data_IF_921868008206
#
_entry.id   IF_921868008206
#
_cell.length_a   1.000
_cell.length_b   1.000
_cell.length_c   1.000
_cell.angle_alpha   90.00
_cell.angle_beta   90.00
_cell.angle_gamma   90.00
#
_symmetry.space_group_name_H-M   'P 1'
#
loop_
_entity.id
_entity.type
_entity.pdbx_description
1 polymer ?
#
# COMPACT_ATOMS: atom_id res chain seq x y z
N UNK A 1 33.41 -25.39 -25.71
CA UNK A 1 32.96 -23.89 -25.44
C UNK A 1 31.74 -24.21 -24.34
N UNK A 2 32.73 -23.14 -23.18
CA UNK A 2 31.80 -23.36 -21.80
C UNK A 2 30.33 -22.43 -21.81
N UNK A 3 28.92 -23.03 -21.73
CA UNK A 3 28.24 -22.39 -21.71
C UNK A 3 28.04 -21.91 -20.54
N UNK A 4 28.75 -20.49 -20.34
CA UNK A 4 28.75 -19.44 -19.01
C UNK A 4 26.87 -19.40 -18.68
N UNK A 5 25.91 -20.17 -18.67
CA UNK A 5 25.16 -20.00 -17.64
C UNK A 5 25.02 -19.20 -16.43
N UNK A 6 25.18 -18.44 -16.82
CA UNK A 6 24.90 -17.04 -16.23
C UNK A 6 23.25 -16.99 -15.46
N UNK A 7 23.00 -17.96 -14.18
CA UNK A 7 21.70 -17.36 -13.63
C UNK A 7 21.51 -15.48 -14.44
N UNK A 8 20.80 -15.57 -15.63
CA UNK A 8 19.73 -14.00 -15.67
C UNK A 8 18.80 -13.72 -14.52
N UNK A 9 19.18 -12.95 -13.89
CA UNK A 9 18.77 -12.36 -12.56
C UNK A 9 17.86 -11.22 -13.41
N UNK A 10 16.90 -11.12 -13.34
CA UNK A 10 16.32 -9.43 -13.81
C UNK A 10 16.60 -8.17 -12.77
N UNK A 11 17.46 -7.24 -13.30
CA UNK A 11 17.39 -5.93 -12.57
C UNK A 11 16.71 -5.64 -12.15
N UNK A 12 16.19 -5.43 -10.89
CA UNK A 12 15.55 -4.76 -9.93
C UNK A 12 15.20 -3.89 -10.08
N UNK A 13 16.10 -2.61 -10.82
CA UNK A 13 15.51 -1.30 -11.24
C UNK A 13 14.46 -0.95 -12.40
N UNK A 14 14.64 -1.98 -13.46
CA UNK A 14 13.85 -2.08 -14.62
C UNK A 14 12.17 -2.38 -14.20
N UNK A 15 11.58 -1.42 -14.99
CA UNK A 15 9.99 -1.05 -14.45
C UNK A 15 9.03 -2.58 -15.13
N UNK A 16 9.73 -3.37 -15.94
CA UNK A 16 8.82 -4.55 -16.75
C UNK A 16 10.02 -5.92 -16.72
N UNK A 17 9.98 -6.44 -15.79
CA UNK A 17 10.90 -7.68 -15.57
C UNK A 17 10.54 -8.86 -16.73
N UNK A 18 9.38 -8.67 -16.98
CA UNK A 18 8.89 -9.46 -18.26
C UNK A 18 8.39 -9.14 -19.92
N UNK A 19 8.61 -9.89 -20.37
CA UNK A 19 8.10 -9.49 -21.92
C UNK A 19 6.95 -9.13 -22.66
N UNK A 20 6.17 -9.62 -21.68
CA UNK A 20 4.55 -9.31 -22.29
C UNK A 20 3.78 -8.07 -20.87
N UNK A 21 5.18 -7.32 -20.54
CA UNK A 21 4.71 -6.05 -19.92
C UNK A 21 3.38 -6.00 -18.81
N UNK A 22 3.27 -7.31 -18.37
CA UNK A 22 2.14 -7.62 -17.54
C UNK A 22 2.20 -7.40 -16.10
N UNK A 23 3.54 -7.51 -15.62
CA UNK A 23 3.76 -7.60 -14.97
C UNK A 23 5.16 -6.29 -14.27
N UNK A 24 4.59 -5.28 -13.12
CA UNK A 24 5.91 -4.28 -13.03
C UNK A 24 6.21 -4.39 -11.83
N UNK A 25 8.07 -4.01 -11.57
CA UNK A 25 8.24 -3.73 -10.08
C UNK A 25 7.88 -2.65 -9.82
N UNK A 26 7.34 -2.63 -8.85
CA UNK A 26 6.14 -1.11 -8.04
C UNK A 26 7.20 -0.67 -7.77
N UNK A 27 8.46 -1.09 -6.71
CA UNK A 27 9.47 -0.11 -6.40
C UNK A 27 9.84 1.30 -7.60
N UNK A 28 9.73 0.55 -9.24
CA UNK A 28 10.24 2.05 -9.85
C UNK A 28 8.90 2.69 -10.38
N UNK A 29 7.75 2.41 -9.98
CA UNK A 29 6.49 2.82 -10.59
C UNK A 29 5.79 4.10 -9.48
N UNK A 30 6.55 3.86 -8.09
CA UNK A 30 5.91 4.40 -7.04
C UNK A 30 6.86 6.15 -6.82
N UNK A 31 5.57 6.74 -6.88
CA UNK A 31 6.43 8.50 -6.74
C UNK A 31 5.76 8.93 -5.71
N UNK A 32 4.90 8.52 -4.55
CA UNK A 32 4.71 8.84 -3.27
C UNK A 32 5.61 9.30 -2.22
N UNK A 33 5.99 10.14 -1.39
CA UNK A 33 6.71 10.23 -0.68
C UNK A 33 7.01 9.34 0.47
N UNK A 34 5.61 8.76 1.14
CA UNK A 34 5.21 7.71 2.40
C UNK A 34 4.85 6.30 1.95
N UNK A 35 5.63 6.24 0.67
CA UNK A 35 5.14 4.62 -0.05
C UNK A 35 6.64 4.23 0.42
N UNK A 36 7.32 3.07 0.75
CA UNK A 36 7.93 2.48 0.22
C UNK A 36 8.02 0.89 -0.15
N UNK A 37 8.86 0.23 -0.83
CA UNK A 37 8.34 -0.94 -1.56
C UNK A 37 9.78 -1.61 -1.89
N UNK A 38 10.05 -2.92 -1.71
CA UNK A 38 11.13 -3.65 -1.31
C UNK A 38 11.37 -3.81 -2.93
N UNK A 39 12.94 -4.71 -3.24
CA UNK A 39 13.09 -5.02 -4.69
C UNK A 39 13.03 -6.25 -5.05
N UNK A 40 12.34 -6.51 -6.00
CA UNK A 40 11.35 -7.65 -6.47
C UNK A 40 10.28 -7.94 -6.22
N UNK A 41 9.73 -6.93 -5.40
CA UNK A 41 7.88 -6.68 -5.24
C UNK A 41 7.52 -6.74 -6.57
N UNK A 42 6.67 -7.55 -6.65
CA UNK A 42 5.85 -7.03 -8.63
C UNK A 42 4.42 -7.08 -7.97
N UNK A 43 3.81 -6.46 -8.99
CA UNK A 43 2.78 -6.21 -9.39
C UNK A 43 2.25 -6.82 -10.76
N UNK A 44 1.10 -7.66 -10.90
CA UNK A 44 0.74 -8.02 -12.06
C UNK A 44 -0.66 -7.72 -12.32
N UNK A 45 -1.48 -7.32 -13.55
CA UNK A 45 -2.14 -6.46 -14.65
C UNK A 45 -1.72 -6.41 -15.62
N UNK A 46 -3.23 -7.24 -16.35
CA UNK A 46 -3.09 -7.10 -17.73
C UNK A 46 -3.29 -5.64 -18.05
N UNK A 47 -4.19 -5.42 -17.75
CA UNK A 47 -4.46 -3.75 -18.23
C UNK A 47 -3.62 -2.49 -17.96
N UNK A 48 -3.01 -2.34 -16.50
CA UNK A 48 -1.93 -1.06 -16.83
C UNK A 48 -1.61 -1.67 -14.80
N UNK A 49 -0.48 -2.24 -14.88
CA UNK A 49 0.56 -2.91 -13.83
C UNK A 49 1.57 -1.62 -13.43
N UNK A 50 1.39 -0.65 -14.50
CA UNK A 50 2.34 0.87 -13.66
C UNK A 50 1.64 1.65 -12.95
N UNK A 51 -0.13 1.70 -12.88
CA UNK A 51 -1.10 1.92 -12.18
C UNK A 51 -0.99 2.15 -11.07
N UNK A 52 -0.21 1.26 -10.40
CA UNK A 52 -0.34 0.12 -9.04
C UNK A 52 -0.75 1.47 -8.05
N UNK A 53 0.54 2.60 -7.92
CA UNK A 53 -0.01 3.35 -6.86
C UNK A 53 -1.26 4.13 -7.13
N UNK A 54 -1.79 4.84 -8.29
CA UNK A 54 -2.89 5.22 -8.12
C UNK A 54 -4.52 4.35 -8.19
N UNK A 55 -4.20 3.48 -8.71
CA UNK A 55 -5.37 2.59 -9.05
C UNK A 55 -5.52 1.21 -7.34
N UNK A 56 -4.22 1.35 -7.23
CA UNK A 56 -4.43 -0.14 -5.83
C UNK A 56 -4.01 0.37 -4.59
N UNK A 57 -3.25 1.98 -4.21
CA UNK A 57 -3.37 2.50 -3.25
C UNK A 57 -4.38 3.93 -2.90
N UNK A 58 -5.38 3.24 -2.50
CA UNK A 58 -6.53 4.19 -1.67
C UNK A 58 -6.33 4.81 -0.89
N UNK A 59 -7.34 6.36 -1.15
CA UNK A 59 -7.02 7.27 0.40
C UNK A 59 -5.84 7.95 0.49
N UNK A 60 -4.64 7.76 -0.27
CA UNK A 60 -3.36 7.90 0.06
C UNK A 60 -3.39 9.52 0.43
N UNK A 61 -3.13 10.28 1.18
CA UNK A 61 -2.74 11.67 1.52
C UNK A 61 -1.91 11.74 2.66
N UNK A 62 -0.63 12.02 1.86
CA UNK A 62 0.76 11.79 2.35
C UNK A 62 0.92 13.53 3.60
N UNK A 63 -0.07 14.45 3.67
CA UNK A 63 -0.08 14.90 4.93
C UNK A 63 -0.73 14.44 5.75
N UNK A 64 -1.10 13.09 6.14
CA UNK A 64 -1.79 12.59 7.51
C UNK A 64 -0.42 11.61 7.92
N UNK A 65 0.58 11.56 8.07
CA UNK A 65 1.44 10.91 7.74
C UNK A 65 1.68 9.50 8.09
N UNK A 66 0.25 8.67 7.43
CA UNK A 66 -0.04 7.51 7.20
C UNK A 66 1.35 6.86 6.41
N UNK A 67 1.97 5.42 6.53
CA UNK A 67 3.18 5.30 5.64
C UNK A 67 2.66 3.74 5.20
N UNK A 68 2.70 3.24 3.45
CA UNK A 68 2.81 1.94 3.23
C UNK A 68 4.03 1.10 2.67
N UNK A 69 4.00 0.37 4.00
CA UNK A 69 6.08 -0.15 3.85
C UNK A 69 5.61 -1.78 3.09
N UNK A 70 5.98 -1.71 2.08
CA UNK A 70 5.55 -3.39 1.06
C UNK A 70 7.22 -3.97 1.55
N UNK A 71 7.69 -4.90 1.59
CA UNK A 71 8.61 -5.79 1.93
C UNK A 71 9.52 -5.89 0.35
N UNK A 72 10.23 -6.92 0.44
CA UNK A 72 11.08 -7.57 -0.75
C UNK A 72 10.31 -8.72 -1.35
N UNK A 73 10.49 -8.84 -2.98
CA UNK A 73 10.06 -10.80 -2.95
C UNK A 73 8.80 -10.54 -2.60
N UNK A 74 7.33 -9.69 -2.45
CA UNK A 74 5.94 -9.74 -2.68
C UNK A 74 5.36 -9.96 -4.15
N UNK A 75 4.47 -10.59 -4.15
CA UNK A 75 3.59 -11.26 -5.37
C UNK A 75 2.34 -10.31 -4.69
N UNK A 76 1.85 -9.23 -5.74
CA UNK A 76 0.51 -8.24 -5.52
C UNK A 76 -0.21 -8.73 -6.80
N UNK A 77 -1.33 -9.84 -6.23
CA UNK A 77 -2.10 -9.78 -7.69
C UNK A 77 -3.24 -8.87 -8.07
N UNK A 78 -3.10 -8.97 -9.58
CA UNK A 78 -4.37 -7.62 -9.95
C UNK A 78 -5.42 -7.50 -9.41
N UNK A 79 -5.88 -5.92 -9.03
CA UNK A 79 -7.39 -5.62 -7.98
C UNK A 79 -6.79 -6.16 -6.29
N UNK A 80 -5.68 -6.37 -6.05
CA UNK A 80 -4.92 -6.21 -5.01
C UNK A 80 -5.27 -4.44 -4.33
N UNK A 81 -5.91 -4.10 -3.31
CA UNK A 81 -6.17 -2.63 -2.91
C UNK A 81 -5.71 -2.64 -1.21
N UNK A 82 -4.93 -1.46 -1.52
CA UNK A 82 -4.49 -1.01 0.61
C UNK A 82 -5.42 -0.04 0.24
N UNK A 83 -6.23 0.25 1.71
CA UNK A 83 -6.48 1.17 1.86
C UNK A 83 -6.61 1.91 3.05
N UNK A 84 -5.86 2.94 3.01
CA UNK A 84 -5.12 4.00 3.89
C UNK A 84 -5.65 4.69 4.93
N UNK A 85 -5.31 4.78 5.81
CA UNK A 85 -5.99 5.55 7.41
C UNK A 85 -6.82 6.36 7.15
N UNK A 86 -6.75 7.30 6.06
CA UNK A 86 -7.93 8.90 5.53
C UNK A 86 -8.76 8.05 5.47
N UNK A 87 -9.41 7.02 5.31
CA UNK A 87 -10.63 6.37 4.46
C UNK A 87 -11.59 6.07 6.46
N UNK A 88 -10.63 6.50 7.64
CA UNK A 88 -11.30 6.23 8.57
C UNK A 88 -12.82 7.16 9.08
N UNK A 89 -13.17 7.34 8.96
CA UNK A 89 -14.46 8.03 9.91
C UNK A 89 -14.31 8.62 11.28
N UNK A 90 -14.83 9.43 11.74
CA UNK A 90 -14.56 9.89 12.91
C UNK A 90 -15.61 9.07 14.26
N UNK A 91 -15.20 7.91 15.17
CA UNK A 91 -15.70 7.30 15.86
C UNK A 91 -16.11 7.74 17.56
N UNK A 92 -15.37 8.39 17.71
CA UNK A 92 -15.43 9.96 19.06
C UNK A 92 -16.60 10.78 18.67
N UNK A 93 -17.91 10.71 18.58
CA UNK A 93 -18.74 11.57 18.08
C UNK A 93 -20.50 10.72 18.09
N UNK A 94 -21.06 11.71 18.35
CA UNK A 94 -22.88 10.72 18.10
C UNK A 94 -22.71 10.81 16.80
N UNK A 95 -22.04 10.49 15.56
CA UNK A 95 -22.29 9.92 14.79
C UNK A 95 -21.45 10.22 13.66
N UNK A 96 -21.31 8.97 13.26
CA UNK A 96 -19.85 9.47 12.21
C UNK A 96 -20.40 9.73 10.81
N UNK A 97 -21.21 10.97 10.58
CA UNK A 97 -21.54 11.46 9.44
C UNK A 97 -20.72 13.08 9.40
N UNK A 98 -20.08 13.14 8.28
CA UNK A 98 -19.06 13.94 8.06
C UNK A 98 -19.06 15.30 7.70
N UNK A 99 -20.13 15.66 8.81
CA UNK A 99 -20.60 17.30 8.61
C UNK A 99 -19.17 18.03 8.17
N UNK A 100 -18.54 18.11 8.70
CA UNK A 100 -17.18 19.18 8.97
C UNK A 100 -16.99 19.12 7.24
N UNK A 101 -16.91 18.41 6.24
CA UNK A 101 -16.82 17.93 4.71
C UNK A 101 -17.97 18.78 3.76
N UNK A 102 -19.08 19.37 4.20
CA UNK A 102 -19.96 19.45 3.64
C UNK A 102 -19.93 21.55 3.40
N UNK A 103 -19.20 21.99 3.60
CA UNK A 103 -19.03 23.40 4.27
C UNK A 103 -20.08 24.61 4.88
N UNK A 104 -20.52 25.48 4.83
CA UNK A 104 -21.69 26.61 5.53
C UNK A 104 -21.34 26.17 6.69
N UNK A 105 -22.82 26.22 7.55
CA UNK A 105 -23.22 26.18 8.95
C UNK A 105 -22.54 24.65 9.67
N UNK A 106 -22.48 23.81 8.70
CA UNK A 106 -21.73 22.51 9.18
C UNK A 106 -20.48 22.63 9.69
N UNK A 107 -19.42 22.90 8.98
CA UNK A 107 -18.07 23.58 8.82
C UNK A 107 -17.93 24.32 10.00
N UNK A 108 -18.79 25.61 10.39
CA UNK A 108 -18.41 26.17 11.37
C UNK A 108 -18.86 25.93 12.56
N UNK A 109 -20.24 25.02 12.49
CA UNK A 109 -20.34 24.58 14.10
C UNK A 109 -19.36 23.00 14.26
N UNK A 110 -18.85 22.44 13.62
CA UNK A 110 -18.33 21.29 14.02
C UNK A 110 -16.65 21.71 14.04
N UNK A 111 -15.96 20.47 14.97
CA UNK A 111 -15.12 20.89 15.40
C UNK A 111 -13.86 20.35 14.20
N UNK A 112 -12.55 20.93 13.74
CA UNK A 112 -11.70 20.82 13.14
C UNK A 112 -11.42 19.89 12.61
N UNK A 113 -11.24 18.92 11.16
CA UNK A 113 -11.27 17.68 10.60
C UNK A 113 -10.14 17.52 10.71
N UNK A 114 -8.83 18.32 10.25
CA UNK A 114 -7.72 17.74 10.85
C UNK A 114 -7.00 17.27 12.19
N UNK A 115 -7.53 18.27 13.06
CA UNK A 115 -6.62 17.84 14.30
C UNK A 115 -7.20 17.04 15.16
N UNK A 116 -8.09 16.16 14.83
CA UNK A 116 -9.00 15.18 15.14
C UNK A 116 -8.99 13.55 14.15
N UNK A 117 -8.36 13.65 13.32
CA UNK A 117 -8.28 12.74 12.41
C UNK A 117 -6.97 11.58 13.68
N UNK A 118 -6.89 10.05 13.44
CA UNK A 118 -6.16 9.60 14.27
C UNK A 118 -4.89 9.09 14.23
N UNK A 119 -4.52 10.80 14.00
CA UNK A 119 -2.77 11.13 13.97
C UNK A 119 -1.89 10.89 15.46
N UNK A 120 -3.18 11.02 16.61
CA UNK A 120 -2.44 11.72 17.64
C UNK A 120 -3.53 10.69 18.38
N UNK A 121 -3.54 9.86 19.34
CA UNK A 121 -4.22 8.88 20.48
C UNK A 121 -5.47 9.49 21.24
N UNK A 122 -6.78 10.76 20.34
CA UNK A 122 -7.30 11.68 21.05
C UNK A 122 -8.68 10.81 21.28
N UNK A 123 -8.93 9.86 20.49
CA UNK A 123 -9.84 8.32 20.51
C UNK A 123 -9.28 7.59 20.29
N UNK A 124 -8.65 6.51 21.80
CA UNK A 124 -8.18 5.05 21.41
C UNK A 124 -8.08 4.41 20.02
N UNK A 125 -7.69 5.07 18.95
CA UNK A 125 -7.60 4.08 17.55
C UNK A 125 -6.49 4.58 16.93
N UNK A 126 -5.18 3.99 17.02
CA UNK A 126 -4.20 4.11 16.55
C UNK A 126 -4.08 2.07 15.70
N UNK A 127 -4.10 2.72 14.77
CA UNK A 127 -4.07 1.42 13.72
C UNK A 127 -2.82 2.05 12.65
N UNK A 128 -1.87 1.63 13.29
CA UNK A 128 -0.58 1.89 11.93
C UNK A 128 -0.72 0.67 10.98
N UNK A 129 -1.41 1.00 9.51
CA UNK A 129 -1.61 -0.34 8.94
C UNK A 129 -0.24 -0.31 8.45
N UNK A 130 0.77 -1.21 8.97
CA UNK A 130 2.17 -1.53 8.55
C UNK A 130 1.88 -3.09 8.31
N UNK A 131 1.63 -3.14 6.93
CA UNK A 131 1.59 -4.04 6.03
C UNK A 131 2.96 -5.15 5.86
N UNK A 132 3.71 -5.45 6.85
CA UNK A 132 4.62 -6.23 6.71
C UNK A 132 4.76 -7.27 5.69
N UNK A 133 4.37 -7.30 4.86
CA UNK A 133 4.54 -8.49 3.67
C UNK A 133 6.07 -9.10 3.68
N UNK A 134 6.78 -9.86 5.32
CA UNK A 134 7.91 -10.59 5.50
C UNK A 134 9.13 -10.36 5.28
N UNK A 135 10.44 -10.95 5.48
CA UNK A 135 11.59 -11.77 5.12
C UNK A 135 11.95 -12.99 5.44
N UNK A 136 11.40 -13.87 4.59
CA UNK A 136 11.46 -15.44 4.35
C UNK A 136 13.02 -15.63 4.63
N UNK A 137 13.52 -15.92 5.85
CA UNK A 137 15.07 -17.19 5.74
C UNK A 137 14.01 -18.54 5.14
N UNK A 138 15.05 -19.47 4.94
CA UNK A 138 14.49 -21.05 3.91
C UNK A 138 13.89 -21.45 4.51
N UNK A 139 12.60 -21.84 4.27
CA UNK A 139 11.87 -22.94 4.85
C UNK A 139 11.42 -24.23 3.60
N UNK A 140 11.69 -25.12 3.99
CA UNK A 140 11.72 -26.88 3.17
C UNK A 140 10.10 -27.17 3.08
N UNK A 141 9.22 -26.60 2.82
CA UNK A 141 8.19 -27.25 2.76
C UNK A 141 7.54 -26.12 1.76
N UNK A 142 6.81 -26.97 0.51
CA UNK A 142 6.14 -26.72 -0.70
C UNK A 142 4.68 -26.86 -0.86
N UNK A 143 3.77 -25.99 0.11
CA UNK A 143 2.81 -25.45 0.27
C UNK A 143 2.71 -24.12 -0.28
N UNK A 144 2.19 -23.77 -1.23
CA UNK A 144 1.81 -22.47 -1.31
C UNK A 144 1.38 -21.79 -0.50
N UNK A 145 2.28 -20.44 -0.10
CA UNK A 145 1.72 -19.88 1.15
C UNK A 145 0.86 -18.81 0.54
N UNK A 146 -0.42 -18.40 1.49
CA UNK A 146 -1.35 -17.34 1.43
C UNK A 146 -0.96 -15.92 1.46
N UNK A 147 -0.93 -14.98 0.48
CA UNK A 147 -0.68 -13.64 1.26
C UNK A 147 -1.91 -13.13 1.62
N UNK A 148 -1.61 -13.49 3.21
CA UNK A 148 -2.30 -13.02 4.70
C UNK A 148 -2.52 -11.53 4.53
N UNK A 149 -3.49 -10.54 4.21
CA UNK A 149 -3.77 -9.26 4.21
C UNK A 149 -4.40 -9.44 6.10
N UNK A 150 -3.72 -9.86 6.88
CA UNK A 150 -4.78 -9.50 8.03
C UNK A 150 -4.91 -8.28 8.48
N UNK A 151 -6.42 -8.01 8.27
CA UNK A 151 -6.91 -6.98 9.10
C UNK A 151 -7.36 -7.15 10.34
N UNK A 152 -6.81 -6.52 11.26
CA UNK A 152 -7.10 -6.18 12.83
C UNK A 152 -8.13 -5.52 12.88
#
# INVERSE_FOLDING_TARGET
MSKNNSLQIPDPNVVFPNEYKTSCFVKNVITAPNITVGDYTYYDDAVDPTGFEKNNVLFNYPVFGDKLIIGKFCQLASGTKFIMGPANHRLCSATTYPFNVFGGAWTENTPPHLDQLPHIAACGGVRHWQIRLWPVGPRSDNTGEKACVSGN
#
